data_IF_019504307239
#
_entry.id   IF_019504307239
#
_cell.length_a   1.000
_cell.length_b   1.000
_cell.length_c   1.000
_cell.angle_alpha   90.00
_cell.angle_beta   90.00
_cell.angle_gamma   90.00
#
_symmetry.space_group_name_H-M   'P 1'
#
loop_
_entity.id
_entity.type
_entity.pdbx_description
1 polymer ?
#
# COMPACT_ATOMS: atom_id res chain seq x y z
N UNK A 1 -5.21 42.61 6.81
CA UNK A 1 -3.73 42.08 6.64
C UNK A 1 -3.90 43.15 5.49
N UNK A 2 -3.99 43.87 5.01
CA UNK A 2 -3.22 45.04 4.16
C UNK A 2 -2.03 44.94 4.16
N UNK A 3 -1.39 44.33 3.28
CA UNK A 3 -0.05 44.18 3.18
C UNK A 3 0.37 42.82 2.12
N UNK A 4 0.44 43.41 0.88
CA UNK A 4 0.89 41.97 0.34
C UNK A 4 2.29 42.24 0.25
N UNK A 5 2.80 41.38 0.97
CA UNK A 5 4.40 41.19 0.96
C UNK A 5 4.70 40.00 0.43
N UNK A 6 5.81 40.34 -0.66
CA UNK A 6 5.70 38.68 -1.08
C UNK A 6 6.23 37.40 -0.63
N UNK A 7 6.01 35.87 -0.64
CA UNK A 7 6.26 34.84 0.01
C UNK A 7 7.71 35.24 0.62
N UNK A 8 8.77 35.25 0.14
CA UNK A 8 9.93 35.78 0.02
C UNK A 8 10.47 36.41 1.54
N UNK A 9 9.79 38.06 1.39
CA UNK A 9 9.68 38.74 2.33
C UNK A 9 9.29 38.34 3.41
N UNK A 10 8.33 37.45 3.69
CA UNK A 10 7.52 36.94 4.85
C UNK A 10 8.70 35.90 5.16
N UNK A 11 9.28 35.25 4.69
CA UNK A 11 10.12 34.19 5.25
C UNK A 11 11.53 34.86 5.86
N UNK A 12 11.71 36.17 4.91
CA UNK A 12 13.11 36.56 5.72
C UNK A 12 12.91 37.39 6.53
N UNK A 13 11.67 37.80 6.77
CA UNK A 13 11.43 38.37 8.12
C UNK A 13 11.30 37.35 8.91
N UNK A 14 10.74 36.74 9.48
CA UNK A 14 10.70 35.44 10.23
C UNK A 14 11.79 35.10 10.93
N UNK A 15 13.19 35.02 9.56
CA UNK A 15 14.06 34.84 10.09
C UNK A 15 15.05 35.90 11.12
N UNK A 16 14.96 37.16 10.43
CA UNK A 16 15.54 38.20 11.34
C UNK A 16 14.12 38.63 12.08
N UNK A 17 13.39 37.89 12.84
CA UNK A 17 12.77 38.15 13.71
C UNK A 17 12.98 37.14 14.88
N UNK A 18 14.14 36.31 14.67
CA UNK A 18 14.05 35.22 15.44
C UNK A 18 12.32 34.12 15.94
N UNK A 19 11.64 34.13 14.85
CA UNK A 19 10.32 33.34 14.52
C UNK A 19 11.09 31.97 14.65
N UNK A 20 10.71 31.07 15.35
CA UNK A 20 10.84 29.45 15.87
C UNK A 20 9.83 28.65 14.36
N UNK A 21 8.60 28.99 14.67
CA UNK A 21 7.67 28.56 13.58
C UNK A 21 6.53 29.45 13.82
N UNK A 22 5.25 29.05 12.85
CA UNK A 22 4.16 30.18 13.19
C UNK A 22 2.91 29.13 12.26
N UNK A 23 1.26 28.73 12.48
CA UNK A 23 0.38 28.18 11.80
C UNK A 23 -0.66 28.85 11.46
N UNK A 24 -0.99 29.06 10.38
CA UNK A 24 -1.93 29.74 9.21
C UNK A 24 -3.37 28.10 9.51
N UNK A 25 -4.45 28.85 9.87
CA UNK A 25 -5.23 28.11 10.35
C UNK A 25 -6.67 28.41 8.88
N UNK A 26 -6.51 27.15 8.52
CA UNK A 26 -7.78 26.97 7.70
C UNK A 26 -8.73 25.79 7.70
N UNK A 27 -10.12 26.08 6.63
CA UNK A 27 -10.90 24.81 6.96
C UNK A 27 -11.19 24.26 5.29
N UNK A 28 -11.44 23.14 5.68
CA UNK A 28 -11.77 21.93 4.60
C UNK A 28 -13.52 22.48 4.35
N UNK A 29 -13.61 22.49 3.01
CA UNK A 29 -14.95 22.03 2.98
C UNK A 29 -15.48 20.81 3.01
N UNK A 30 -16.89 20.54 3.34
CA UNK A 30 -17.36 19.54 3.81
C UNK A 30 -16.64 18.22 3.31
N UNK A 31 -16.27 17.01 4.45
CA UNK A 31 -15.88 15.87 3.54
C UNK A 31 -16.96 14.41 3.85
N UNK A 32 -17.54 14.06 2.94
CA UNK A 32 -18.24 12.85 3.28
C UNK A 32 -18.00 11.58 3.39
N UNK A 33 -17.33 11.74 1.80
CA UNK A 33 -16.80 10.47 0.91
C UNK A 33 -15.21 9.91 1.59
N UNK A 34 -15.23 8.64 1.74
CA UNK A 34 -13.46 8.40 1.96
C UNK A 34 -12.72 9.26 0.47
N UNK A 35 -13.06 9.07 -0.55
CA UNK A 35 -12.34 9.57 -1.61
C UNK A 35 -12.19 11.29 -1.80
N UNK A 36 -13.36 11.78 -0.65
CA UNK A 36 -13.13 13.25 -0.12
C UNK A 36 -11.94 13.62 0.83
N UNK A 37 -12.09 12.53 1.56
CA UNK A 37 -10.86 12.75 2.97
C UNK A 37 -9.34 12.36 2.33
N UNK A 38 -9.31 11.40 1.25
CA UNK A 38 -8.11 11.27 0.91
C UNK A 38 -7.41 12.11 -0.61
N UNK A 39 -8.88 12.60 -1.18
CA UNK A 39 -8.22 14.00 -2.19
C UNK A 39 -7.90 15.48 -0.96
N UNK A 40 -8.40 15.54 0.24
CA UNK A 40 -8.01 16.39 0.75
C UNK A 40 -6.97 15.78 1.59
N UNK A 41 -6.10 15.28 1.99
CA UNK A 41 -4.81 15.15 1.98
C UNK A 41 -3.90 15.39 0.93
N UNK A 42 -4.30 14.77 -0.11
CA UNK A 42 -3.53 14.53 -1.50
C UNK A 42 -3.17 16.25 -1.63
N UNK A 43 -4.20 17.41 -1.91
CA UNK A 43 -4.48 18.24 -2.01
C UNK A 43 -3.78 19.54 -0.84
N UNK A 44 -4.10 19.13 0.26
CA UNK A 44 -3.29 19.58 1.63
C UNK A 44 -1.56 19.60 1.20
N UNK A 45 -1.28 18.42 1.27
CA UNK A 45 0.36 18.25 0.86
C UNK A 45 0.90 18.62 -0.20
N UNK A 46 -0.20 19.17 -1.65
CA UNK A 46 0.13 19.60 -2.85
C UNK A 46 0.17 21.82 -2.09
N UNK A 47 -0.47 21.74 -1.46
CA UNK A 47 -0.32 23.17 -1.33
C UNK A 47 0.61 23.32 -0.61
N UNK A 48 1.08 22.37 0.34
CA UNK A 48 2.43 22.58 1.22
C UNK A 48 3.69 22.53 0.80
N UNK A 49 3.76 21.68 -0.43
CA UNK A 49 4.64 21.84 -1.45
C UNK A 49 4.98 23.35 -2.41
N UNK A 50 3.58 23.31 -2.71
CA UNK A 50 3.89 24.82 -3.51
C UNK A 50 4.50 26.10 -2.31
N UNK A 51 3.44 26.17 -1.37
CA UNK A 51 4.01 27.07 -0.49
C UNK A 51 5.24 26.94 -0.05
N UNK A 52 6.42 25.91 -0.04
CA UNK A 52 7.69 26.05 -0.24
C UNK A 52 8.33 26.04 -0.25
N UNK A 53 7.82 25.88 -2.18
CA UNK A 53 8.97 26.20 -3.42
C UNK A 53 8.61 27.63 -3.42
N UNK A 54 7.39 28.47 -3.06
CA UNK A 54 7.22 30.06 -3.05
C UNK A 54 8.07 30.68 -2.09
N UNK A 55 8.12 29.66 -1.16
CA UNK A 55 9.47 30.35 -0.04
C UNK A 55 11.00 30.14 -0.08
N UNK A 56 10.93 29.44 -1.52
CA UNK A 56 12.02 29.50 -1.78
C UNK A 56 12.95 28.43 -0.88
N UNK A 57 12.47 27.68 -0.40
CA UNK A 57 12.88 26.64 0.64
C UNK A 57 13.70 26.82 1.78
N UNK A 58 13.60 28.21 2.53
CA UNK A 58 13.80 29.44 2.63
C UNK A 58 13.05 28.83 4.72
N UNK A 59 12.21 27.94 4.50
CA UNK A 59 11.64 27.40 5.52
C UNK A 59 10.22 25.98 4.93
N UNK A 60 10.25 24.94 5.85
CA UNK A 60 9.61 23.86 5.69
C UNK A 60 8.07 24.21 6.20
N UNK A 61 7.51 24.21 5.18
CA UNK A 61 5.36 23.79 5.45
C UNK A 61 5.14 22.51 5.74
N UNK A 62 4.61 22.47 6.58
CA UNK A 62 4.01 20.93 6.94
C UNK A 62 2.37 21.05 7.33
N UNK A 63 1.43 20.43 6.65
CA UNK A 63 -0.18 20.27 7.09
C UNK A 63 0.18 19.23 8.51
N UNK A 64 -1.11 19.84 9.00
CA UNK A 64 -1.53 18.79 10.61
C UNK A 64 -3.14 19.18 10.51
N UNK A 65 -4.11 18.00 10.80
CA UNK A 65 -5.39 17.48 10.80
C UNK A 65 -5.45 16.09 11.15
N UNK A 66 -6.51 16.14 12.56
CA UNK A 66 -6.38 15.23 13.30
C UNK A 66 -6.51 13.81 11.96
N UNK A 67 -7.41 13.86 11.03
CA UNK A 67 -7.67 12.74 10.38
C UNK A 67 -6.86 12.33 9.06
N UNK A 68 -5.67 13.22 9.11
CA UNK A 68 -4.52 12.92 8.02
C UNK A 68 -3.93 11.86 8.21
N UNK A 69 -3.60 11.55 9.70
CA UNK A 69 -2.47 10.47 9.93
C UNK A 69 -3.55 8.88 9.59
N UNK A 70 -4.99 9.18 9.57
CA UNK A 70 -5.70 8.61 9.35
C UNK A 70 -6.23 7.65 7.56
N UNK A 71 -5.62 8.42 7.42
CA UNK A 71 -5.91 8.76 5.39
C UNK A 71 -5.13 8.70 4.75
N UNK A 72 -3.80 9.23 5.04
CA UNK A 72 -2.40 9.07 4.37
C UNK A 72 -2.09 8.00 3.82
N UNK A 73 -2.53 6.72 4.68
CA UNK A 73 -1.92 5.21 4.06
C UNK A 73 -3.09 4.90 3.01
N UNK A 74 -3.83 5.81 2.56
CA UNK A 74 -4.28 5.33 1.15
C UNK A 74 -4.18 5.86 0.26
N UNK A 75 -3.40 7.37 0.52
CA UNK A 75 -2.25 7.85 -0.80
C UNK A 75 -1.47 6.28 -1.55
N UNK A 76 -0.81 5.62 -0.68
CA UNK A 76 -0.46 4.65 -1.09
C UNK A 76 0.26 3.02 -1.10
N UNK A 77 -1.43 3.00 -0.73
CA UNK A 77 -2.42 1.59 -0.58
C UNK A 77 -2.13 0.11 -1.91
N UNK A 78 -2.37 0.97 -3.06
CA UNK A 78 -2.07 0.59 -4.11
C UNK A 78 -0.99 -0.17 -4.66
N UNK A 79 0.59 0.91 -4.21
CA UNK A 79 1.58 0.17 -3.40
C UNK A 79 1.74 -0.65 -3.36
N UNK A 80 1.78 -0.31 -1.70
CA UNK A 80 1.98 -1.44 -0.37
C UNK A 80 1.17 -2.96 -0.90
N UNK A 81 0.13 -2.77 -1.66
CA UNK A 81 -0.68 -3.88 -2.00
C UNK A 81 -0.26 -4.33 -3.44
N UNK A 82 0.28 -4.20 -4.12
CA UNK A 82 1.11 -4.60 -5.20
C UNK A 82 2.69 -5.32 -4.48
N UNK A 83 3.37 -4.52 -3.85
CA UNK A 83 4.54 -5.05 -3.17
C UNK A 83 4.12 -6.18 -1.86
N UNK A 84 3.54 -5.88 -0.90
CA UNK A 84 2.88 -6.74 -0.29
C UNK A 84 2.84 -8.43 -0.84
N UNK A 85 2.01 -8.12 -1.88
CA UNK A 85 1.16 -9.63 -2.40
C UNK A 85 2.06 -10.15 -3.38
N UNK A 86 2.61 -9.12 -4.10
CA UNK A 86 3.97 -9.87 -4.84
C UNK A 86 5.32 -10.40 -4.14
N UNK A 87 5.65 -9.46 -3.21
CA UNK A 87 6.86 -10.32 -2.45
C UNK A 87 6.40 -11.50 -1.64
N UNK A 88 5.26 -11.66 -1.16
CA UNK A 88 4.57 -12.51 -0.67
C UNK A 88 4.31 -13.97 -1.19
N UNK A 89 4.10 -13.67 -2.94
CA UNK A 89 3.97 -14.55 -4.04
C UNK A 89 5.60 -15.25 -4.25
N UNK A 90 6.89 -14.47 -4.15
CA UNK A 90 7.71 -14.76 -4.42
C UNK A 90 8.31 -15.18 -3.39
N UNK A 91 7.96 -14.77 -2.44
CA UNK A 91 8.75 -15.62 -1.30
C UNK A 91 8.36 -17.06 -0.59
N UNK A 92 7.04 -17.05 -1.16
CA UNK A 92 6.45 -18.59 -1.10
C UNK A 92 6.49 -19.37 -2.13
N UNK A 93 7.12 -19.12 -3.52
CA UNK A 93 7.48 -20.11 -4.40
C UNK A 93 8.77 -20.06 -4.27
N UNK A 94 9.63 -19.22 -3.54
CA UNK A 94 11.35 -19.11 -3.34
C UNK A 94 11.27 -20.31 -2.41
N UNK A 95 10.28 -20.50 -1.17
CA UNK A 95 10.25 -21.42 0.02
C UNK A 95 10.22 -22.51 -0.66
N UNK A 96 8.94 -22.54 -1.54
CA UNK A 96 8.62 -23.86 -1.75
C UNK A 96 9.58 -24.41 -2.57
N UNK A 97 10.50 -23.54 -3.79
CA UNK A 97 11.66 -24.36 -4.50
C UNK A 97 12.41 -24.57 -3.58
N UNK A 98 12.97 -24.50 -2.43
CA UNK A 98 13.88 -24.65 -1.18
C UNK A 98 13.41 -26.17 -1.15
N UNK A 99 12.37 -25.86 -0.65
CA UNK A 99 11.89 -27.54 0.46
C UNK A 99 11.71 -28.24 -0.41
N UNK A 100 10.97 -28.11 -2.14
CA UNK A 100 10.76 -29.72 -2.74
C UNK A 100 11.64 -29.40 -3.68
N UNK A 101 13.22 -28.76 -3.79
CA UNK A 101 14.24 -29.03 -4.40
C UNK A 101 13.34 -29.05 -6.26
N UNK A 102 12.26 -29.07 -6.15
CA UNK A 102 11.89 -29.10 -7.59
C UNK A 102 11.58 -27.65 -8.44
N UNK A 103 12.03 -27.20 -9.73
CA UNK A 103 11.32 -25.69 -10.12
C UNK A 103 10.33 -26.46 -10.71
N UNK A 104 9.61 -26.95 -11.50
CA UNK A 104 8.44 -27.65 -11.75
C UNK A 104 7.58 -27.43 -11.11
N UNK A 105 7.34 -27.91 -9.29
CA UNK A 105 6.88 -28.42 -8.61
C UNK A 105 6.40 -26.95 -7.94
N UNK A 106 7.41 -26.02 -7.50
CA UNK A 106 7.17 -25.09 -6.86
C UNK A 106 6.79 -23.99 -7.79
N UNK A 107 6.58 -24.07 -9.31
CA UNK A 107 5.59 -23.64 -10.13
C UNK A 107 4.42 -23.69 -10.60
N UNK A 108 3.96 -24.67 -9.99
CA UNK A 108 2.76 -25.25 -9.87
C UNK A 108 1.92 -24.83 -8.69
N UNK A 109 2.99 -25.03 -7.38
CA UNK A 109 2.50 -24.47 -5.90
C UNK A 109 1.95 -22.47 -6.24
N UNK A 110 3.30 -21.89 -6.67
CA UNK A 110 2.67 -20.21 -7.65
C UNK A 110 1.83 -20.21 -7.82
N UNK A 111 1.38 -20.83 -9.12
CA UNK A 111 0.59 -20.69 -9.92
C UNK A 111 -0.66 -20.95 -9.22
N UNK A 112 -0.93 -21.80 -8.59
CA UNK A 112 -2.09 -22.10 -7.88
C UNK A 112 -2.22 -20.97 -6.66
N UNK A 113 -1.16 -20.71 -6.27
CA UNK A 113 -0.82 -18.98 -5.18
C UNK A 113 -1.46 -17.84 -5.83
N UNK A 114 -0.91 -17.70 -6.97
CA UNK A 114 -1.40 -16.58 -7.59
C UNK A 114 -2.76 -16.75 -8.45
N UNK A 115 -3.36 -17.63 -8.89
CA UNK A 115 -4.30 -17.90 -8.67
C UNK A 115 -5.66 -17.50 -7.39
N UNK A 116 -5.30 -17.84 -6.30
CA UNK A 116 -6.03 -17.48 -5.42
C UNK A 116 -5.87 -16.10 -4.82
N UNK A 117 -4.75 -15.10 -5.31
CA UNK A 117 -4.56 -13.98 -5.30
C UNK A 117 -5.31 -13.49 -5.92
N UNK A 118 -5.87 -13.77 -7.42
CA UNK A 118 -6.37 -13.07 -8.69
C UNK A 118 -8.23 -13.35 -8.24
N UNK A 119 -8.16 -14.22 -7.54
CA UNK A 119 -9.44 -15.05 -7.28
C UNK A 119 -9.95 -13.99 -6.01
N UNK A 120 -9.29 -13.63 -4.90
CA UNK A 120 -9.57 -13.01 -4.17
C UNK A 120 -9.72 -11.47 -4.24
N UNK A 121 -9.14 -11.02 -5.11
CA UNK A 121 -9.41 -9.70 -5.86
C UNK A 121 -10.15 -9.89 -6.56
N UNK A 122 -10.70 -10.57 -7.94
CA UNK A 122 -12.17 -10.64 -8.22
C UNK A 122 -13.35 -10.71 -7.21
N UNK A 123 -13.21 -11.52 -6.32
CA UNK A 123 -14.71 -11.67 -5.16
C UNK A 123 -14.31 -10.16 -4.38
N UNK A 124 -13.39 -9.20 -4.29
CA UNK A 124 -13.27 -7.94 -3.49
C UNK A 124 -13.97 -7.15 -4.21
N UNK A 125 -13.59 -7.12 -5.51
CA UNK A 125 -14.66 -6.11 -6.59
C UNK A 125 -16.17 -6.68 -6.80
N UNK A 126 -16.22 -7.50 -7.05
CA UNK A 126 -17.80 -8.28 -6.89
C UNK A 126 -18.43 -8.12 -5.83
N UNK A 127 -18.05 -8.35 -4.61
CA UNK A 127 -18.72 -7.41 -3.61
C UNK A 127 -17.91 -6.30 -2.93
N UNK A 128 -18.05 -5.20 -3.76
CA UNK A 128 -17.93 -3.54 -3.19
C UNK A 128 -16.94 -3.71 -2.44
N UNK A 129 -15.80 -5.39 -1.80
CA UNK A 129 -15.04 -4.32 -0.59
C UNK A 129 -13.65 -3.73 -1.39
N UNK A 130 -13.82 -2.93 -0.45
CA UNK A 130 -12.58 -1.28 -0.44
C UNK A 130 -10.86 -2.11 -0.34
N UNK A 131 -9.94 -2.02 -0.76
CA UNK A 131 -8.75 -2.09 -0.81
C UNK A 131 -8.59 -1.26 0.32
N UNK A 132 -8.35 -2.00 1.80
CA UNK A 132 -7.99 -1.32 3.14
C UNK A 132 -6.41 -1.79 3.40
N UNK A 133 -6.03 -1.56 4.68
CA UNK A 133 -4.94 -2.26 5.11
C UNK A 133 -5.36 -3.67 6.16
N UNK A 134 -6.78 -3.91 6.56
CA UNK A 134 -7.01 -5.11 7.00
C UNK A 134 -7.56 -6.21 6.01
N UNK A 135 -8.14 -5.53 4.30
CA UNK A 135 -8.34 -6.19 3.52
C UNK A 135 -7.13 -6.58 2.96
N UNK A 136 -5.86 -5.98 2.70
CA UNK A 136 -4.69 -6.38 2.37
C UNK A 136 -4.06 -7.63 2.81
N UNK A 137 -3.93 -7.37 4.25
CA UNK A 137 -3.52 -8.53 5.30
C UNK A 137 -4.39 -9.75 5.35
N UNK A 138 -5.37 -9.63 4.80
CA UNK A 138 -6.39 -11.01 4.57
C UNK A 138 -5.65 -11.21 3.25
N UNK A 139 -5.79 -10.50 2.23
CA UNK A 139 -5.28 -11.24 0.84
C UNK A 139 -4.24 -11.89 1.31
N UNK A 140 -2.84 -11.57 1.71
CA UNK A 140 -1.46 -11.74 1.62
C UNK A 140 -1.76 -12.98 3.16
N UNK A 141 -2.72 -13.30 3.75
CA UNK A 141 -2.97 -14.35 4.78
C UNK A 141 -3.01 -15.53 3.59
N UNK A 142 -4.42 -15.51 2.72
CA UNK A 142 -4.90 -16.27 2.16
C UNK A 142 -4.07 -16.91 1.22
N UNK A 143 -2.88 -16.16 0.76
CA UNK A 143 -1.39 -16.74 0.11
C UNK A 143 -0.90 -18.17 1.05
N UNK A 144 -0.71 -17.61 2.10
CA UNK A 144 -0.35 -18.45 2.94
C UNK A 144 -0.57 -19.90 2.90
N UNK A 145 -2.09 -20.11 3.45
CA UNK A 145 -3.19 -20.96 3.37
C UNK A 145 -2.96 -21.71 1.82
N UNK A 146 -3.21 -20.66 0.93
CA UNK A 146 -2.85 -21.24 -0.22
C UNK A 146 -1.48 -22.83 -0.37
N UNK A 147 -0.90 -21.56 0.15
CA UNK A 147 0.50 -22.74 -0.38
C UNK A 147 0.84 -23.73 0.76
N UNK A 148 0.46 -23.69 1.72
CA UNK A 148 0.36 -24.87 2.63
C UNK A 148 -0.38 -25.72 2.23
N UNK A 149 -1.17 -25.86 1.93
CA UNK A 149 -3.11 -26.77 1.30
C UNK A 149 -1.72 -27.57 -0.28
N UNK A 150 -1.16 -26.65 -1.36
CA UNK A 150 -1.07 -26.99 -2.29
C UNK A 150 0.43 -27.46 -2.25
N UNK A 151 1.18 -27.15 -0.92
CA UNK A 151 2.67 -27.76 -0.86
C UNK A 151 2.20 -29.02 -0.37
N UNK A 152 1.48 -29.31 0.31
CA UNK A 152 1.36 -30.15 0.71
C UNK A 152 0.72 -31.59 -0.02
N UNK A 153 -0.11 -31.18 -0.96
CA UNK A 153 -0.76 -32.10 -1.95
C UNK A 153 0.62 -32.60 -3.06
N UNK A 154 1.31 -31.11 -3.36
CA UNK A 154 2.78 -31.21 -4.07
C UNK A 154 3.45 -32.85 -4.29
N UNK A 155 3.88 -31.82 -2.81
CA UNK A 155 4.98 -33.03 -2.35
C UNK A 155 3.78 -34.48 -2.02
N UNK A 156 3.15 -34.72 -1.64
CA UNK A 156 2.46 -36.14 -1.37
C UNK A 156 2.43 -36.57 -3.18
N UNK A 157 2.44 -35.90 -4.10
CA UNK A 157 2.05 -36.27 -5.79
C UNK A 157 3.62 -36.76 -5.54
N UNK A 158 4.70 -36.01 -5.26
CA UNK A 158 5.98 -36.54 -5.90
C UNK A 158 6.29 -37.50 -4.83
N UNK A 159 6.26 -38.28 -3.85
CA UNK A 159 6.66 -39.21 -3.59
C UNK A 159 6.08 -40.07 -3.83
N UNK A 160 4.36 -40.58 -4.25
CA UNK A 160 3.97 -41.36 -4.89
C UNK A 160 4.46 -42.07 -5.58
N UNK A 161 4.56 -43.83 -6.00
CA UNK A 161 4.71 -44.27 -6.75
C UNK A 161 3.57 -45.15 -7.80
N UNK A 162 4.32 -45.03 -9.13
CA UNK A 162 3.33 -45.33 -10.15
C UNK A 162 3.42 -43.83 -11.57
N UNK A 163 2.14 -44.02 -12.02
CA UNK A 163 2.26 -43.75 -13.69
C UNK A 163 1.82 -41.93 -13.08
N UNK A 164 1.39 -41.23 -13.81
CA UNK A 164 0.84 -39.45 -13.41
C UNK A 164 -0.39 -39.87 -12.82
N UNK A 165 -1.23 -40.85 -13.58
CA UNK A 165 -2.44 -40.86 -12.85
C UNK A 165 -2.95 -41.63 -11.66
N UNK A 166 -1.98 -42.54 -11.84
CA UNK A 166 -1.86 -43.38 -9.99
C UNK A 166 -1.73 -42.66 -8.60
N UNK A 167 -0.34 -41.39 -9.20
CA UNK A 167 -0.16 -40.88 -8.19
C UNK A 167 -1.07 -39.61 -7.73
N UNK A 168 -1.84 -39.45 -8.72
CA UNK A 168 -2.83 -38.10 -8.93
C UNK A 168 -4.17 -38.57 -8.29
N UNK A 169 -4.59 -39.73 -8.03
CA UNK A 169 -5.80 -40.53 -7.74
C UNK A 169 -5.55 -40.93 -6.17
#
# INVERSE_FOLDING_TARGET
LRGGAEPRELAESFAMRNITSSRHMAYHTPLVSQEDYITAVASAYSLASHAQESLGGLAEVGVYSPYVVFFEQYLTVRTSALLASSGALIAATLATLLLLGSPHAAGVVGAVALGVLASMGGCMVLMGVRLNALSLVNMVASVGISVEFSAHVTHGFMRARGSRAQRAA
#
